data_IF_705923943603
#
_entry.id   IF_705923943603
#
_cell.length_a   1.000
_cell.length_b   1.000
_cell.length_c   1.000
_cell.angle_alpha   90.00
_cell.angle_beta   90.00
_cell.angle_gamma   90.00
#
_symmetry.space_group_name_H-M   'P 1'
#
loop_
_entity.id
_entity.type
_entity.pdbx_description
1 polymer ?
#
# COMPACT_ATOMS: atom_id res chain seq x y z
N UNK A 1 -1.13 9.61 12.57
CA UNK A 1 -0.46 8.92 11.96
C UNK A 1 1.08 9.18 12.25
N UNK A 2 1.73 8.22 13.52
CA UNK A 2 3.29 8.29 13.89
C UNK A 2 4.15 8.76 12.60
N UNK A 3 4.97 10.10 13.67
CA UNK A 3 5.80 11.01 12.45
C UNK A 3 7.06 10.26 11.68
N UNK A 4 7.26 9.19 12.20
CA UNK A 4 8.13 7.96 11.65
C UNK A 4 7.78 7.04 10.48
N UNK A 5 6.23 7.55 10.22
CA UNK A 5 5.95 6.56 8.75
C UNK A 5 5.68 7.76 7.68
N UNK A 6 5.94 9.18 7.92
CA UNK A 6 5.43 10.46 6.98
C UNK A 6 6.32 10.27 5.92
N UNK A 7 7.45 10.20 6.07
CA UNK A 7 8.52 10.20 5.58
C UNK A 7 8.63 9.02 4.07
N UNK A 8 9.09 7.19 5.03
CA UNK A 8 8.58 6.39 3.64
C UNK A 8 7.41 6.39 2.89
N UNK A 9 6.33 6.33 3.63
CA UNK A 9 5.04 6.71 3.05
C UNK A 9 5.26 7.97 1.80
N UNK A 10 5.61 8.93 2.01
CA UNK A 10 6.14 10.13 1.01
C UNK A 10 6.96 9.83 -0.13
N UNK A 11 8.44 8.45 0.10
CA UNK A 11 8.90 8.56 -0.63
C UNK A 11 8.08 7.30 -1.53
N UNK A 12 7.69 6.18 -1.19
CA UNK A 12 6.49 5.32 -1.56
C UNK A 12 5.34 6.15 -2.81
N UNK A 13 4.77 6.65 -2.35
CA UNK A 13 4.07 7.36 -3.43
C UNK A 13 4.40 8.42 -4.12
N UNK A 14 5.49 9.08 -3.98
CA UNK A 14 6.36 10.17 -4.89
C UNK A 14 6.85 8.93 -6.13
N UNK A 15 7.34 7.50 -5.56
CA UNK A 15 8.09 6.80 -6.23
C UNK A 15 6.92 6.42 -7.46
N UNK A 16 5.99 5.68 -6.93
CA UNK A 16 4.62 5.56 -7.70
C UNK A 16 3.90 6.33 -8.63
N UNK A 17 3.96 7.48 -8.19
CA UNK A 17 3.48 8.47 -9.04
C UNK A 17 4.30 9.30 -9.95
N UNK A 18 5.40 9.15 -9.70
CA UNK A 18 6.50 9.39 -10.77
C UNK A 18 6.55 8.21 -11.97
N UNK A 19 6.30 7.70 -11.90
CA UNK A 19 6.35 6.16 -12.47
C UNK A 19 4.64 6.01 -13.36
N UNK A 20 4.02 6.57 -13.02
CA UNK A 20 2.84 6.86 -13.84
C UNK A 20 1.73 5.38 -13.16
N UNK A 21 2.30 4.95 -11.95
CA UNK A 21 1.04 4.16 -11.29
C UNK A 21 0.12 4.86 -10.13
N UNK A 22 -0.98 3.97 -10.23
CA UNK A 22 -1.94 4.20 -9.66
C UNK A 22 -2.14 3.58 -8.31
N UNK A 23 -2.83 3.98 -7.25
CA UNK A 23 -2.44 3.33 -5.83
C UNK A 23 -3.73 3.50 -5.00
N UNK A 24 -3.32 2.69 -3.77
CA UNK A 24 -4.54 3.28 -2.91
C UNK A 24 -3.77 2.64 -1.43
N UNK A 25 -3.56 4.03 -0.53
CA UNK A 25 -3.22 3.53 1.23
C UNK A 25 -4.24 2.71 1.66
N UNK A 26 -3.87 1.49 2.09
CA UNK A 26 -5.00 0.28 3.00
C UNK A 26 -4.26 0.26 4.19
N UNK A 27 -5.24 -0.79 4.89
CA UNK A 27 -4.73 -0.83 6.08
C UNK A 27 -4.75 -0.09 6.99
N UNK A 28 -3.61 0.20 8.52
CA UNK A 28 -3.38 0.79 9.54
C UNK A 28 -3.52 2.51 8.93
N UNK A 29 -3.13 2.61 7.99
CA UNK A 29 -2.99 4.12 7.82
C UNK A 29 -4.52 4.70 6.80
N UNK A 30 -4.92 3.94 6.16
CA UNK A 30 -6.35 4.39 5.52
C UNK A 30 -7.80 4.07 6.86
N UNK A 31 -7.22 3.33 7.80
CA UNK A 31 -8.30 3.12 8.85
C UNK A 31 -8.32 4.35 9.67
N UNK A 32 -7.34 5.10 10.05
CA UNK A 32 -7.12 6.42 10.74
C UNK A 32 -7.75 7.74 10.14
N UNK A 33 -7.82 7.42 8.80
CA UNK A 33 -8.39 8.40 8.08
C UNK A 33 -10.29 8.33 7.84
N UNK A 34 -10.45 7.08 8.33
CA UNK A 34 -12.24 6.74 8.43
C UNK A 34 -12.20 6.63 10.19
N UNK A 35 -11.56 7.86 10.73
CA UNK A 35 -11.48 7.98 12.73
C UNK A 35 -11.71 6.47 13.50
N UNK A 36 -10.71 5.94 12.83
CA UNK A 36 -10.79 4.74 13.76
C UNK A 36 -9.26 4.99 14.23
N UNK A 37 -9.04 5.26 15.01
CA UNK A 37 -7.12 5.26 15.72
C UNK A 37 -6.77 4.15 15.89
N UNK A 38 -5.66 3.69 15.68
CA UNK A 38 -4.78 2.67 15.68
C UNK A 38 -3.41 2.58 15.64
N UNK A 39 -2.85 1.83 16.36
CA UNK A 39 -0.86 1.80 16.40
C UNK A 39 -0.69 1.11 14.99
N UNK A 40 -0.20 1.00 13.70
CA UNK A 40 0.77 1.38 12.89
C UNK A 40 2.10 1.16 12.78
N UNK A 41 2.61 0.68 12.24
CA UNK A 41 4.11 0.65 12.19
C UNK A 41 4.32 0.39 10.89
N UNK A 42 4.14 -0.10 10.01
CA UNK A 42 4.08 -0.44 8.60
C UNK A 42 3.39 0.35 7.62
N UNK A 43 3.60 0.17 6.39
CA UNK A 43 2.54 1.01 5.61
C UNK A 43 2.28 0.16 4.20
N UNK A 44 1.18 -0.28 4.14
CA UNK A 44 0.45 -0.87 3.47
C UNK A 44 -0.35 -0.27 2.08
N UNK A 45 0.71 -0.28 0.77
CA UNK A 45 0.07 -0.13 -0.50
C UNK A 45 -0.99 -0.82 -1.52
N UNK A 46 -1.76 -0.48 -1.86
CA UNK A 46 -2.44 -1.90 -3.26
C UNK A 46 -1.79 -0.54 -4.63
N UNK A 47 -1.08 -1.63 -4.98
CA UNK A 47 -0.47 -0.76 -6.49
C UNK A 47 -1.33 -1.71 -7.71
N UNK A 48 -2.06 -0.50 -8.60
CA UNK A 48 -2.73 -0.76 -9.80
C UNK A 48 -1.39 -1.58 -10.93
N UNK A 49 -1.69 -2.89 -11.05
CA UNK A 49 -0.79 -3.47 -12.33
C UNK A 49 -1.54 -3.56 -13.60
N UNK A 50 -0.82 -2.42 -14.79
CA UNK A 50 -1.71 -2.08 -15.68
C UNK A 50 -0.84 -3.47 -16.63
N UNK A 51 -1.93 -4.18 -17.88
CA UNK A 51 -1.72 -5.02 -18.55
C UNK A 51 -0.88 -6.17 -17.82
N UNK A 52 -1.37 -6.87 -16.96
CA UNK A 52 -0.62 -8.09 -15.98
C UNK A 52 0.90 -8.08 -16.32
N UNK A 53 1.79 -6.39 -16.02
CA UNK A 53 3.14 -6.53 -16.07
C UNK A 53 3.68 -7.00 -14.58
N UNK A 54 3.21 -7.47 -13.67
CA UNK A 54 4.00 -7.89 -12.32
C UNK A 54 5.55 -8.14 -12.49
N UNK A 55 6.02 -8.33 -13.36
CA UNK A 55 7.44 -8.72 -13.63
C UNK A 55 8.19 -7.13 -13.87
N UNK A 56 8.00 -6.38 -13.88
CA UNK A 56 7.62 -4.62 -14.65
C UNK A 56 7.66 -3.65 -13.42
N UNK A 57 6.70 -3.35 -12.60
CA UNK A 57 6.52 -3.31 -11.33
C UNK A 57 7.33 -3.74 -10.39
N UNK A 58 7.18 -5.22 -10.04
CA UNK A 58 8.33 -5.26 -9.34
C UNK A 58 9.55 -5.23 -9.44
N UNK A 59 10.06 -5.26 -10.72
CA UNK A 59 11.59 -4.40 -10.79
C UNK A 59 11.75 -3.51 -10.49
N UNK A 60 10.74 -1.84 -10.98
CA UNK A 60 11.01 -0.74 -10.54
C UNK A 60 11.08 -0.62 -9.28
N UNK A 61 9.96 -1.16 -8.22
CA UNK A 61 10.10 -1.09 -6.69
C UNK A 61 11.34 -1.70 -5.97
N UNK A 62 12.11 -2.74 -6.62
CA UNK A 62 12.83 -3.39 -5.87
C UNK A 62 14.29 -2.67 -6.28
N UNK A 63 14.19 -1.79 -7.73
CA UNK A 63 15.40 -1.19 -8.01
C UNK A 63 15.53 0.32 -6.90
N UNK A 64 14.30 1.19 -7.12
CA UNK A 64 13.90 2.18 -6.36
C UNK A 64 14.50 2.06 -4.77
N UNK A 65 13.92 0.75 -4.35
CA UNK A 65 14.39 0.01 -3.01
C UNK A 65 14.70 -1.00 -2.65
N UNK A 66 16.45 -0.80 -2.94
CA UNK A 66 17.12 -2.04 -2.76
C UNK A 66 16.90 -3.50 -1.54
N UNK A 67 16.39 -2.68 0.19
CA UNK A 67 16.35 -3.45 1.09
C UNK A 67 14.99 -3.83 0.95
N UNK A 68 15.25 -5.00 1.17
CA UNK A 68 14.03 -6.12 0.65
C UNK A 68 13.50 -6.61 2.56
N UNK A 69 12.43 -6.43 2.78
CA UNK A 69 12.03 -7.28 3.82
C UNK A 69 11.48 -8.61 4.04
N UNK A 70 10.96 -8.71 4.93
CA UNK A 70 10.08 -9.98 5.35
C UNK A 70 10.78 -11.07 4.24
N UNK A 71 12.46 -11.69 4.28
CA UNK A 71 12.73 -12.27 4.03
C UNK A 71 12.85 -13.63 4.18
N UNK A 72 12.25 -13.76 5.16
CA UNK A 72 11.77 -15.23 5.77
C UNK A 72 9.36 -15.92 5.55
N UNK A 73 9.42 -15.04 4.59
CA UNK A 73 8.24 -14.91 4.77
C UNK A 73 7.60 -15.68 3.03
N UNK A 74 7.08 -16.76 2.82
CA UNK A 74 6.54 -17.41 1.52
C UNK A 74 6.81 -16.49 0.23
N UNK A 75 7.69 -17.19 -0.86
CA UNK A 75 7.15 -15.95 -1.91
C UNK A 75 6.09 -16.10 -2.05
N UNK A 76 5.74 -14.31 -2.24
CA UNK A 76 4.08 -14.38 -2.94
C UNK A 76 4.25 -13.31 -4.38
N UNK A 77 3.92 -13.62 -5.51
CA UNK A 77 4.41 -13.09 -6.92
C UNK A 77 3.20 -11.41 -6.28
N UNK A 78 2.63 -11.34 -5.97
CA UNK A 78 1.86 -10.26 -5.36
C UNK A 78 1.91 -9.35 -4.64
N UNK A 79 3.34 -9.83 -3.56
CA UNK A 79 3.93 -8.82 -2.92
C UNK A 79 5.33 -8.44 -2.80
N UNK A 80 5.68 -6.89 -3.11
CA UNK A 80 6.56 -6.50 -2.73
C UNK A 80 7.11 -5.34 -1.62
N UNK A 81 7.60 -6.49 -0.32
CA UNK A 81 7.51 -6.06 0.59
C UNK A 81 9.37 -5.71 0.83
N UNK A 82 9.23 -4.00 1.04
CA UNK A 82 11.00 -3.45 1.34
C UNK A 82 10.85 -2.88 2.52
N UNK A 83 12.04 -2.29 2.74
CA UNK A 83 12.34 -1.22 4.33
C UNK A 83 12.80 -0.22 3.36
N UNK A 84 12.13 0.82 3.70
CA UNK A 84 12.54 2.80 3.60
C UNK A 84 12.74 3.53 4.78
N UNK A 85 13.40 3.93 4.90
CA UNK A 85 13.82 4.62 6.31
C UNK A 85 13.54 3.78 7.66
N UNK A 86 13.89 2.66 7.99
CA UNK A 86 13.53 1.37 8.96
C UNK A 86 12.01 1.17 9.12
N UNK A 87 11.12 1.82 7.96
CA UNK A 87 9.84 1.26 8.00
C UNK A 87 9.93 0.38 6.99
N UNK A 88 8.78 -0.72 7.26
CA UNK A 88 8.50 -1.91 6.14
C UNK A 88 7.20 -1.35 5.75
N UNK A 89 7.55 -1.24 3.96
CA UNK A 89 6.61 -0.80 3.12
C UNK A 89 6.23 -2.38 1.86
N UNK A 90 4.99 -2.53 2.26
CA UNK A 90 4.13 -3.04 1.69
C UNK A 90 3.90 -2.99 0.08
N UNK A 91 4.13 -3.39 -0.86
CA UNK A 91 3.36 -2.91 -2.44
C UNK A 91 2.61 -4.26 -2.81
N UNK A 92 1.40 -4.45 -2.31
CA UNK A 92 0.48 -5.37 -2.67
C UNK A 92 0.09 -4.92 -4.12
N UNK A 93 0.52 -5.95 -4.95
CA UNK A 93 0.08 -5.76 -6.40
C UNK A 93 -1.07 -6.13 -6.63
N UNK A 94 -2.61 -5.56 -7.68
CA UNK A 94 -3.87 -6.25 -7.37
C UNK A 94 -3.64 -7.12 -8.32
N UNK A 95 -4.49 -8.14 -8.11
CA UNK A 95 -5.02 -9.22 -8.97
C UNK A 95 -5.95 -8.50 -9.79
N UNK A 96 -6.12 -8.93 -11.04
CA UNK A 96 -7.39 -8.36 -11.88
C UNK A 96 -8.92 -8.69 -11.13
N UNK A 97 -9.81 -7.82 -11.15
CA UNK A 97 -11.17 -7.73 -10.38
C UNK A 97 -11.17 -6.78 -9.47
N UNK A 98 -11.66 -7.18 -8.74
CA UNK A 98 -12.12 -6.29 -7.27
C UNK A 98 -11.19 -5.59 -6.85
N UNK A 99 -9.49 -5.73 -6.87
CA UNK A 99 -8.28 -5.27 -6.44
C UNK A 99 -8.24 -3.47 -7.17
N UNK A 100 -8.73 -3.78 -8.41
CA UNK A 100 -8.52 -2.89 -8.98
C UNK A 100 -9.74 -1.82 -8.86
N UNK A 101 -11.07 -2.16 -8.56
CA UNK A 101 -12.08 -1.70 -7.68
C UNK A 101 -11.78 -0.57 -6.96
N UNK A 102 -10.71 -1.50 -5.46
CA UNK A 102 -10.31 -0.51 -4.24
C UNK A 102 -9.53 0.70 -4.98
N UNK A 103 -8.78 0.61 -5.83
CA UNK A 103 -7.80 1.61 -6.30
C UNK A 103 -9.14 3.00 -7.31
N UNK A 104 -9.70 2.06 -8.15
CA UNK A 104 -10.62 2.92 -8.94
C UNK A 104 -11.29 4.03 -7.97
N UNK A 105 -11.93 3.50 -6.87
CA UNK A 105 -13.04 3.70 -5.65
C UNK A 105 -12.14 4.64 -4.36
N UNK A 106 -10.58 4.60 -5.05
CA UNK A 106 -9.74 5.33 -4.30
C UNK A 106 -10.59 6.80 -3.85
N UNK A 107 -10.32 7.34 -2.19
CA UNK A 107 -10.53 8.67 -2.14
C UNK A 107 -9.39 9.83 -1.36
N UNK A 108 -9.63 10.68 -2.06
CA UNK A 108 -8.72 11.66 -2.04
C UNK A 108 -8.15 12.23 -0.52
N UNK A 109 -7.52 11.75 0.28
CA UNK A 109 -7.25 12.53 1.83
C UNK A 109 -6.07 13.36 2.02
N UNK A 110 -6.38 14.44 3.19
CA UNK A 110 -5.26 15.16 3.25
C UNK A 110 -4.66 14.52 4.92
N UNK A 111 -3.00 14.25 4.76
CA UNK A 111 -2.61 13.95 5.90
C UNK A 111 -1.69 14.98 6.38
N UNK A 112 -2.30 15.82 7.01
CA UNK A 112 -1.63 17.12 7.43
C UNK A 112 -0.32 17.80 6.51
N UNK A 113 -1.47 18.43 5.34
CA UNK A 113 -0.91 18.31 4.53
C UNK A 113 -0.17 17.77 3.12
N UNK A 114 0.00 16.87 3.15
CA UNK A 114 0.41 15.85 2.33
C UNK A 114 -1.13 15.04 1.73
N UNK A 115 -1.58 15.12 0.04
CA UNK A 115 -2.57 14.72 -0.44
C UNK A 115 -2.28 13.23 -0.36
N UNK A 116 -3.16 12.35 -0.48
CA UNK A 116 -2.91 10.96 -0.34
C UNK A 116 -4.25 10.25 -0.84
N UNK A 117 -4.15 9.08 -2.04
CA UNK A 117 -5.42 8.11 -1.86
C UNK A 117 -5.79 6.90 -0.97
N UNK A 118 -6.67 7.13 -0.58
CA UNK A 118 -6.86 6.16 0.80
C UNK A 118 -8.04 4.94 0.08
N UNK A 119 -8.15 3.94 0.30
CA UNK A 119 -9.03 2.95 0.05
C UNK A 119 -10.52 3.38 0.95
N UNK A 120 -11.62 3.24 0.22
CA UNK A 120 -12.90 3.53 1.02
C UNK A 120 -13.09 2.54 2.42
N UNK A 121 -14.07 3.12 3.18
CA UNK A 121 -13.98 2.37 4.62
C UNK A 121 -14.37 1.05 3.97
N UNK A 122 -15.39 0.69 3.04
CA UNK A 122 -16.57 -0.72 2.16
C UNK A 122 -14.85 -1.34 2.10
N UNK A 123 -14.09 -1.07 1.23
CA UNK A 123 -12.68 -1.55 0.83
C UNK A 123 -12.13 -2.54 1.71
N UNK A 124 -12.19 -1.44 2.90
CA UNK A 124 -11.28 -1.84 4.27
C UNK A 124 -12.28 -3.22 4.52
N UNK A 125 -13.36 -3.00 5.10
CA UNK A 125 -14.21 -4.08 5.46
C UNK A 125 -14.13 -5.61 4.76
N UNK A 126 -14.10 -5.09 3.31
CA UNK A 126 -14.48 -6.68 2.15
C UNK A 126 -12.68 -6.69 2.37
N UNK A 127 -11.80 -6.32 2.12
CA UNK A 127 -10.57 -7.20 2.61
C UNK A 127 -10.10 -7.61 3.60
N UNK A 128 -10.98 -6.98 4.70
CA UNK A 128 -10.33 -7.90 5.79
C UNK A 128 -11.91 -8.66 6.21
N UNK A 129 -12.60 -9.01 5.54
CA UNK A 129 -12.96 -10.49 5.39
C UNK A 129 -12.31 -11.26 4.38
N UNK A 130 -12.19 -10.88 3.06
CA UNK A 130 -11.08 -11.83 1.83
C UNK A 130 -9.84 -12.01 3.15
N UNK A 131 -9.13 -11.65 3.55
CA UNK A 131 -8.02 -11.65 4.43
C UNK A 131 -8.37 -12.96 5.55
N UNK A 132 -9.65 -12.83 6.12
CA UNK A 132 -9.92 -14.52 7.23
C UNK A 132 -9.23 -14.28 8.22
N UNK A 133 -8.73 -13.53 8.61
CA UNK A 133 -7.80 -13.04 9.84
C UNK A 133 -9.00 -12.57 10.92
N UNK A 134 -8.86 -12.97 11.93
CA UNK A 134 -10.14 -12.65 13.00
C UNK A 134 -9.54 -11.48 13.41
N UNK A 135 -8.54 -10.49 13.15
CA UNK A 135 -8.12 -9.83 13.56
C UNK A 135 -8.38 -8.37 12.64
N UNK A 136 -8.87 -7.39 13.87
CA UNK A 136 -9.86 -6.16 13.12
C UNK A 136 -11.18 -6.37 12.89
#
# INVERSE_FOLDING_TARGET
MPKKLTTPLRKAIKTLEDNGHRYAVIDGIALSQWGVVRVTQDIDLKVLVSNLDYAGVRTLLTRAFPQAARQNAPQNPFVVAVEIDAVIVDFLLTAPGYEEQIIARAVRRNLNGFSIWVCSAEDLIIQKVIAGRGKD
#
